data_IF_861064299293
#
_entry.id   IF_861064299293
#
_cell.length_a   1.000
_cell.length_b   1.000
_cell.length_c   1.000
_cell.angle_alpha   90.00
_cell.angle_beta   90.00
_cell.angle_gamma   90.00
#
_symmetry.space_group_name_H-M   'P 1'
#
loop_
_entity.id
_entity.type
_entity.pdbx_description
1 polymer ?
#
# COMPACT_ATOMS: atom_id res chain seq x y z
N UNK A 1 26.94 29.82 -17.20
CA UNK A 1 26.04 29.03 -17.97
C UNK A 1 26.20 27.27 -17.43
N UNK A 2 27.79 27.13 -16.70
CA UNK A 2 27.36 25.92 -16.08
C UNK A 2 26.88 25.28 -14.81
N UNK A 3 27.04 27.04 -14.12
CA UNK A 3 26.48 26.54 -12.57
C UNK A 3 24.80 26.13 -12.20
N UNK A 4 23.87 26.94 -13.32
CA UNK A 4 22.46 26.45 -13.14
C UNK A 4 21.97 25.02 -13.98
N UNK A 5 22.66 24.87 -14.39
CA UNK A 5 23.04 23.39 -15.09
C UNK A 5 23.17 22.20 -13.94
N UNK A 6 24.21 22.56 -13.45
CA UNK A 6 24.70 21.93 -12.10
C UNK A 6 23.79 22.11 -10.98
N UNK A 7 23.06 23.16 -10.95
CA UNK A 7 21.65 23.14 -9.47
C UNK A 7 20.38 22.14 -9.95
N UNK A 8 19.93 22.74 -11.37
CA UNK A 8 19.17 21.65 -11.40
C UNK A 8 19.29 20.03 -11.53
N UNK A 9 20.37 19.92 -11.87
CA UNK A 9 20.39 18.56 -11.77
C UNK A 9 20.90 18.03 -10.66
N UNK A 10 20.89 18.20 -9.25
CA UNK A 10 21.13 18.14 -7.87
C UNK A 10 19.48 18.06 -7.87
N UNK A 11 18.84 18.91 -8.02
CA UNK A 11 17.18 18.85 -7.55
C UNK A 11 16.25 17.85 -8.63
N UNK A 12 16.24 17.95 -9.10
CA UNK A 12 15.62 15.97 -10.12
C UNK A 12 15.68 15.27 -9.36
N UNK A 13 16.47 14.61 -8.82
CA UNK A 13 16.77 13.42 -8.18
C UNK A 13 15.31 14.08 -6.68
N UNK A 14 15.58 14.46 -6.55
CA UNK A 14 14.86 14.93 -5.06
C UNK A 14 14.07 15.11 -5.57
N UNK A 15 12.98 15.84 -6.41
CA UNK A 15 11.77 16.29 -7.00
C UNK A 15 11.15 14.45 -7.68
N UNK A 16 11.99 13.72 -8.22
CA UNK A 16 12.12 12.23 -8.91
C UNK A 16 11.19 11.50 -7.40
N UNK A 17 12.38 11.44 -6.36
CA UNK A 17 11.93 10.78 -5.37
C UNK A 17 10.77 10.93 -4.16
N UNK A 18 10.32 12.79 -4.53
CA UNK A 18 9.40 12.97 -3.61
C UNK A 18 8.13 12.38 -4.51
N UNK A 19 7.65 12.52 -5.81
CA UNK A 19 7.00 12.16 -6.74
C UNK A 19 6.50 9.90 -6.54
N UNK A 20 7.92 9.13 -6.53
CA UNK A 20 7.74 8.12 -6.38
C UNK A 20 7.40 7.77 -4.94
N UNK A 21 7.98 8.58 -4.08
CA UNK A 21 7.30 8.38 -2.96
C UNK A 21 5.45 8.77 -2.43
N UNK A 22 5.33 9.93 -2.80
CA UNK A 22 3.64 9.83 -2.81
C UNK A 22 2.89 9.05 -4.01
N UNK A 23 3.24 8.37 -5.20
CA UNK A 23 2.00 8.09 -6.15
C UNK A 23 2.68 6.52 -5.06
N UNK A 24 3.73 5.80 -4.70
CA UNK A 24 3.46 4.57 -4.27
C UNK A 24 2.69 4.48 -2.88
N UNK A 25 2.75 5.81 -1.93
CA UNK A 25 1.81 5.53 -0.95
C UNK A 25 0.99 6.20 -1.14
N UNK A 26 0.11 6.87 -2.08
CA UNK A 26 -1.14 6.93 -2.70
C UNK A 26 -1.49 5.33 -2.97
N UNK A 27 -0.93 4.75 -3.64
CA UNK A 27 -1.42 2.85 -4.64
C UNK A 27 -1.21 2.24 -3.60
N UNK A 28 -0.23 2.26 -2.25
CA UNK A 28 -0.02 1.29 -1.37
C UNK A 28 -1.26 1.53 -0.26
N UNK A 29 -1.55 3.00 -0.32
CA UNK A 29 -2.71 2.89 0.65
C UNK A 29 -4.00 2.73 0.03
N UNK A 30 -4.51 2.38 -0.99
CA UNK A 30 -5.55 2.49 -1.60
C UNK A 30 -5.83 1.07 -1.58
N UNK A 31 -4.74 0.37 -2.05
CA UNK A 31 -4.85 -1.23 -2.06
C UNK A 31 -4.84 -2.11 -0.58
N UNK A 32 -4.13 -1.20 0.23
CA UNK A 32 -3.81 -1.41 1.65
C UNK A 32 -5.48 -1.38 2.20
N UNK A 33 -6.00 -0.69 1.86
CA UNK A 33 -7.28 -0.04 2.64
C UNK A 33 -8.45 -1.28 2.06
N UNK A 34 -8.54 -1.02 1.12
CA UNK A 34 -9.17 -2.28 0.44
C UNK A 34 -9.03 -3.34 0.04
N UNK A 35 -8.02 -4.07 0.24
CA UNK A 35 -7.67 -5.56 0.70
C UNK A 35 -8.09 -5.63 2.13
N UNK A 36 -7.63 -4.58 3.45
CA UNK A 36 -8.09 -5.14 4.84
C UNK A 36 -9.10 -4.97 4.78
N UNK A 37 -10.24 -4.20 3.97
CA UNK A 37 -11.57 -4.14 4.31
C UNK A 37 -11.81 -5.78 3.59
N UNK A 38 -11.92 -6.09 2.40
CA UNK A 38 -12.00 -7.89 2.03
C UNK A 38 -11.80 -8.80 2.79
N UNK A 39 -10.56 -8.49 3.17
CA UNK A 39 -10.20 -9.66 4.42
C UNK A 39 -10.71 -9.58 5.41
N UNK A 40 -11.36 -8.67 6.13
CA UNK A 40 -11.95 -8.52 7.32
C UNK A 40 -13.59 -8.45 7.25
N UNK A 41 -14.26 -8.55 5.92
CA UNK A 41 -15.53 -8.93 5.68
C UNK A 41 -15.13 -10.48 5.22
N UNK A 42 -14.36 -11.73 4.55
CA UNK A 42 -13.90 -12.73 4.50
C UNK A 42 -13.76 -13.26 6.15
N UNK A 43 -14.70 -14.22 6.27
CA UNK A 43 -14.22 -15.22 7.85
C UNK A 43 -13.19 -16.39 7.38
N UNK A 44 -13.08 -17.03 6.43
CA UNK A 44 -12.11 -17.68 5.78
C UNK A 44 -10.69 -17.64 5.39
N UNK A 45 -9.61 -17.95 5.77
CA UNK A 45 -8.55 -17.69 4.93
C UNK A 45 -8.20 -16.53 5.35
N UNK A 46 -8.21 -15.67 6.40
CA UNK A 46 -7.24 -14.52 6.71
C UNK A 46 -5.58 -15.00 7.08
N UNK A 47 -5.42 -16.05 7.67
CA UNK A 47 -4.23 -16.73 7.94
C UNK A 47 -3.09 -16.68 7.21
N UNK A 48 -3.70 -17.29 5.80
CA UNK A 48 -2.89 -17.86 4.49
C UNK A 48 -2.86 -16.04 3.93
N UNK A 49 -3.30 -15.51 3.69
CA UNK A 49 -3.38 -14.08 3.52
C UNK A 49 -2.35 -13.28 4.09
N UNK A 50 -2.46 -13.19 5.42
CA UNK A 50 -1.83 -12.57 6.34
C UNK A 50 0.21 -13.44 6.11
N UNK A 51 0.45 -14.41 5.96
CA UNK A 51 1.29 -15.24 5.47
C UNK A 51 1.88 -14.86 4.26
N UNK A 52 0.91 -15.12 3.55
CA UNK A 52 1.99 -14.39 1.92
C UNK A 52 1.63 -12.93 1.81
N UNK A 53 1.50 -12.34 2.47
CA UNK A 53 1.56 -10.46 2.35
C UNK A 53 2.71 -10.09 3.68
N UNK A 54 3.33 -10.99 4.55
CA UNK A 54 4.00 -11.50 5.14
C UNK A 54 5.41 -11.64 4.43
N UNK A 55 5.41 -12.20 3.39
CA UNK A 55 6.37 -12.62 2.62
C UNK A 55 7.40 -11.38 1.80
N UNK A 56 7.07 -10.50 1.49
CA UNK A 56 8.00 -9.60 0.95
C UNK A 56 8.34 -8.45 2.16
N UNK A 57 8.05 -8.44 3.22
CA UNK A 57 8.22 -8.11 4.30
C UNK A 57 9.68 -8.74 5.47
N UNK A 58 9.55 -10.43 5.33
CA UNK A 58 10.93 -11.11 5.50
C UNK A 58 11.79 -10.60 4.71
N UNK A 59 11.65 -10.82 3.92
CA UNK A 59 13.06 -10.44 2.86
C UNK A 59 13.62 -9.28 2.83
N UNK A 60 14.97 -9.47 2.82
CA UNK A 60 15.67 -7.79 2.36
C UNK A 60 15.29 -7.14 1.46
N UNK A 61 15.11 -5.98 0.85
CA UNK A 61 14.83 -5.60 0.01
C UNK A 61 15.41 -5.21 -1.24
N UNK A 62 17.00 -5.95 -1.18
CA UNK A 62 17.91 -5.92 -1.97
C UNK A 62 16.95 -7.56 -3.26
N UNK A 63 16.46 -8.13 -2.09
CA UNK A 63 15.66 -9.40 -2.68
C UNK A 63 14.86 -9.24 -3.37
N UNK A 64 13.84 -8.31 -2.67
CA UNK A 64 12.89 -8.16 -3.59
C UNK A 64 12.66 -7.67 -4.75
N UNK A 65 14.09 -6.37 -4.64
CA UNK A 65 13.95 -5.78 -6.00
C UNK A 65 14.71 -7.11 -7.07
N UNK A 66 15.52 -8.09 -6.69
CA UNK A 66 15.97 -9.05 -7.31
C UNK A 66 14.58 -9.68 -8.01
N UNK A 67 14.09 -10.47 -7.22
CA UNK A 67 12.60 -11.24 -7.95
C UNK A 67 11.97 -9.92 -8.35
N UNK A 68 11.58 -8.58 -8.67
CA UNK A 68 10.96 -7.95 -9.31
C UNK A 68 11.77 -8.15 -10.64
N UNK A 69 12.94 -7.38 -10.92
CA UNK A 69 13.77 -7.69 -12.03
C UNK A 69 13.74 -9.18 -13.18
N UNK A 70 13.94 -10.08 -11.64
CA UNK A 70 13.43 -11.55 -13.03
C UNK A 70 11.76 -11.21 -13.37
N UNK A 71 11.24 -11.01 -12.72
CA UNK A 71 9.16 -11.25 -12.58
C UNK A 71 9.42 -10.29 -14.69
N UNK A 72 9.86 -9.59 -14.39
CA UNK A 72 9.63 -7.97 -15.13
C UNK A 72 10.78 -7.91 -16.31
N UNK A 73 12.12 -8.54 -16.22
CA UNK A 73 13.13 -8.11 -17.07
C UNK A 73 12.61 -8.91 -18.55
N UNK A 74 13.92 -8.44 -19.47
CA UNK A 74 13.46 -9.18 -20.69
C UNK A 74 13.53 -10.57 -21.29
N UNK A 75 14.11 -11.21 -20.41
CA UNK A 75 14.57 -13.11 -20.01
C UNK A 75 13.13 -13.46 -19.55
N UNK A 76 11.70 -12.90 -18.92
CA UNK A 76 11.11 -12.93 -18.38
C UNK A 76 9.28 -13.28 -19.60
N UNK A 77 8.64 -14.26 -18.87
CA UNK A 77 7.77 -14.01 -20.37
C UNK A 77 6.28 -12.93 -19.86
N UNK A 78 6.36 -12.66 -18.96
CA UNK A 78 5.91 -10.93 -18.46
C UNK A 78 6.65 -10.28 -18.83
N UNK A 79 7.91 -9.65 -18.56
CA UNK A 79 8.42 -8.92 -19.46
C UNK A 79 8.78 -8.51 -20.66
N UNK A 80 8.91 -9.99 -21.31
CA UNK A 80 8.71 -9.83 -22.86
C UNK A 80 7.61 -9.19 -22.88
N UNK A 81 6.09 -10.02 -22.58
CA UNK A 81 4.93 -9.25 -23.02
C UNK A 81 4.83 -8.05 -22.81
N UNK A 82 5.10 -7.26 -21.88
CA UNK A 82 5.13 -5.85 -21.37
C UNK A 82 5.80 -5.29 -22.59
N UNK A 83 7.05 -5.56 -22.93
CA UNK A 83 7.81 -5.13 -23.70
C UNK A 83 7.41 -4.91 -25.27
N UNK A 84 6.11 -6.14 -25.31
CA UNK A 84 5.76 -6.19 -27.09
C UNK A 84 4.71 -5.39 -27.05
N UNK A 85 4.06 -4.61 -26.39
CA UNK A 85 3.00 -3.83 -25.83
C UNK A 85 3.50 -2.92 -25.64
N UNK A 86 4.83 -2.38 -25.63
CA UNK A 86 5.68 -0.52 -25.68
C UNK A 86 5.65 -0.43 -24.85
N UNK A 87 5.51 -1.33 -23.31
CA UNK A 87 5.24 -0.81 -21.99
C UNK A 87 6.95 -1.56 -21.09
N UNK A 88 7.88 -1.12 -21.43
CA UNK A 88 9.09 -1.42 -20.76
C UNK A 88 9.02 -0.79 -19.27
N UNK A 89 9.21 -1.61 -18.28
CA UNK A 89 8.75 -1.89 -17.08
C UNK A 89 10.54 -1.31 -16.03
N UNK A 90 10.96 -2.43 -16.92
CA UNK A 90 12.91 -1.89 -16.01
C UNK A 90 13.00 -1.15 -16.03
N UNK A 91 14.21 -0.41 -15.22
CA UNK A 91 14.94 0.68 -14.89
C UNK A 91 13.82 2.03 -15.98
N UNK A 92 12.78 2.21 -15.37
CA UNK A 92 12.12 3.24 -15.67
C UNK A 92 11.57 3.90 -14.28
N UNK A 93 10.98 4.98 -13.89
CA UNK A 93 9.78 5.59 -12.73
C UNK A 93 8.92 3.88 -12.45
N UNK A 94 8.01 4.14 -13.53
CA UNK A 94 7.37 2.94 -13.32
C UNK A 94 7.42 1.59 -12.46
N UNK A 95 9.26 1.04 -12.60
CA UNK A 95 9.61 0.49 -11.97
C UNK A 95 10.03 1.20 -10.13
N UNK A 96 10.13 1.93 -10.32
CA UNK A 96 10.74 2.84 -8.88
C UNK A 96 9.44 2.58 -8.00
N UNK A 97 8.22 3.47 -8.52
CA UNK A 97 6.91 3.56 -7.95
C UNK A 97 6.78 1.72 -7.53
N UNK A 98 6.38 1.12 -8.56
CA UNK A 98 6.16 -0.58 -8.31
C UNK A 98 7.05 -1.28 -7.18
N UNK A 99 8.24 -1.03 -7.39
CA UNK A 99 9.13 -1.03 -6.13
C UNK A 99 8.53 -0.32 -4.90
N UNK A 100 8.67 0.14 -4.62
CA UNK A 100 8.21 0.85 -3.80
C UNK A 100 6.56 1.03 -3.23
N UNK A 101 5.60 0.63 -3.75
CA UNK A 101 4.47 0.06 -3.92
C UNK A 101 4.79 -1.34 -2.83
N UNK A 102 5.31 -2.19 -3.28
CA UNK A 102 5.50 -3.85 -3.50
C UNK A 102 6.18 -3.84 -1.95
N UNK A 103 7.24 -3.29 -1.24
CA UNK A 103 7.77 -3.39 -0.13
C UNK A 103 7.00 -2.57 0.67
N UNK A 104 6.21 -1.34 1.08
CA UNK A 104 5.37 -0.43 1.47
C UNK A 104 3.61 -0.69 1.80
N UNK A 105 3.38 -1.62 0.98
CA UNK A 105 1.94 -2.33 1.03
C UNK A 105 1.59 -3.24 1.91
N UNK A 106 2.43 -4.63 2.37
CA UNK A 106 2.34 -4.93 3.43
C UNK A 106 2.39 -4.55 4.74
N UNK A 107 3.13 -3.18 5.28
CA UNK A 107 3.31 -2.57 6.16
C UNK A 107 1.86 -1.84 6.24
N UNK A 108 1.59 -1.20 5.55
CA UNK A 108 0.45 -0.26 4.71
C UNK A 108 -0.89 -1.27 5.49
N UNK A 109 -1.04 -2.07 4.55
CA UNK A 109 -2.21 -3.64 5.08
C UNK A 109 -2.14 -3.93 6.65
N UNK A 110 -0.96 -4.08 7.28
CA UNK A 110 -0.89 -5.04 8.44
C UNK A 110 -1.07 -3.76 9.73
N UNK A 111 -1.07 -2.32 9.46
CA UNK A 111 -1.13 -1.43 9.71
C UNK A 111 -3.21 -1.10 9.80
N UNK A 112 -3.26 -1.05 9.17
CA UNK A 112 -4.78 -0.99 8.46
C UNK A 112 -5.95 -2.05 9.12
N UNK A 113 -5.37 -3.41 8.90
CA UNK A 113 -5.78 -4.29 9.66
C UNK A 113 -5.68 -4.36 10.99
N UNK A 114 -4.27 -4.22 11.99
CA UNK A 114 -4.82 -3.89 13.50
C UNK A 114 -5.68 -3.01 13.69
N UNK A 115 -6.06 -1.61 13.16
CA UNK A 115 -7.01 -0.29 13.43
C UNK A 115 -8.31 -1.46 13.43
N UNK A 116 -8.85 -2.36 12.29
CA UNK A 116 -10.00 -2.98 11.89
C UNK A 116 -10.11 -4.09 13.06
N UNK A 117 -8.83 -4.71 13.89
CA UNK A 117 -8.96 -5.67 14.64
C UNK A 117 -9.22 -4.92 16.23
N UNK A 118 -9.04 -3.88 16.36
CA UNK A 118 -8.96 -3.10 17.38
C UNK A 118 -10.75 -2.43 17.63
N UNK A 119 -11.47 -2.78 16.08
CA UNK A 119 -12.60 -2.25 16.83
C UNK A 119 -13.52 -2.83 17.47
N UNK A 120 -13.96 -2.98 18.86
CA UNK A 120 -15.16 -3.66 19.47
C UNK A 120 -15.97 -4.16 18.97
N UNK A 121 -16.54 -5.55 19.10
CA UNK A 121 -17.80 -6.17 18.20
C UNK A 121 -18.92 -5.97 18.82
N UNK A 122 -19.05 -5.45 19.95
CA UNK A 122 -20.62 -4.57 20.65
C UNK A 122 -20.42 -3.33 19.89
N UNK A 123 -19.55 -2.61 19.79
CA UNK A 123 -19.66 -1.46 19.05
C UNK A 123 -20.03 -1.91 17.58
N UNK A 124 -20.25 -2.55 17.35
CA UNK A 124 -20.55 -2.99 15.39
C UNK A 124 -21.60 -3.56 15.83
N UNK A 125 -22.07 -4.51 16.49
CA UNK A 125 -23.18 -4.78 17.24
C UNK A 125 -24.83 -3.59 17.14
N UNK A 126 -24.39 -2.70 18.39
CA UNK A 126 -24.57 -1.28 18.32
C UNK A 126 -24.87 -0.37 17.04
N UNK A 127 -24.23 0.15 16.49
CA UNK A 127 -24.06 0.57 15.07
C UNK A 127 -25.16 -0.12 14.40
N UNK A 128 -25.00 -1.35 13.91
CA UNK A 128 -26.02 -2.11 13.29
C UNK A 128 -27.79 -1.98 13.67
N UNK A 129 -27.55 -2.39 14.83
CA UNK A 129 -29.24 -1.04 15.56
C UNK A 129 -29.09 0.03 14.78
N UNK A 130 -28.77 0.79 15.06
CA UNK A 130 -29.05 2.26 14.50
C UNK A 130 -28.80 2.60 13.46
N UNK A 131 -28.91 1.30 12.59
CA UNK A 131 -28.33 1.47 10.89
C UNK A 131 -27.70 2.64 10.22
N UNK A 132 -26.08 2.38 10.90
CA UNK A 132 -25.24 2.96 10.72
C UNK A 132 -24.87 2.00 10.07
N UNK A 133 -24.06 2.25 8.90
CA UNK A 133 -23.21 1.54 7.71
C UNK A 133 -21.64 1.09 8.22
N UNK A 134 -21.07 0.07 7.90
CA UNK A 134 -19.91 -0.16 8.42
C UNK A 134 -18.85 0.40 8.42
N UNK A 135 -18.87 1.22 7.06
CA UNK A 135 -18.03 2.04 6.41
C UNK A 135 -18.12 3.49 7.23
N UNK A 136 -19.36 4.20 7.82
CA UNK A 136 -19.41 5.36 8.42
C UNK A 136 -19.09 4.85 9.67
N UNK A 137 -18.84 3.64 10.46
CA UNK A 137 -18.26 3.29 11.42
C UNK A 137 -16.62 3.21 11.66
N UNK A 138 -16.52 2.82 10.58
CA UNK A 138 -14.70 2.74 10.13
C UNK A 138 -14.29 4.14 10.30
N UNK A 139 -14.76 4.75 9.16
CA UNK A 139 -14.19 6.39 9.22
C UNK A 139 -14.68 7.19 10.67
N UNK A 140 -14.96 7.02 11.29
CA UNK A 140 -15.84 7.36 12.50
C UNK A 140 -13.99 7.11 13.29
N UNK A 141 -14.18 5.78 13.82
CA UNK A 141 -13.50 5.11 14.10
C UNK A 141 -11.56 5.19 13.66
N UNK A 142 -11.37 6.11 12.61
CA UNK A 142 -9.97 6.21 12.01
C UNK A 142 -10.03 7.83 12.27
N UNK A 143 -11.04 8.52 12.73
CA UNK A 143 -10.34 9.61 13.37
C UNK A 143 -10.02 10.09 14.50
N UNK A 144 -9.28 10.31 15.32
CA UNK A 144 -8.58 10.39 16.79
C UNK A 144 -9.84 11.18 17.55
N UNK A 145 -9.93 12.10 16.85
CA UNK A 145 -10.94 13.94 17.18
C UNK A 145 -12.14 13.18 17.84
N UNK A 146 -12.79 11.71 16.82
CA UNK A 146 -14.16 11.42 17.20
C UNK A 146 -14.30 10.78 18.63
N UNK A 147 -13.19 10.27 19.26
CA UNK A 147 -13.53 9.31 20.31
C UNK A 147 -13.77 10.01 21.54
N UNK A 148 -13.35 11.36 21.29
CA UNK A 148 -13.82 12.36 22.69
C UNK A 148 -15.02 12.56 22.82
N UNK A 149 -16.14 12.99 21.65
CA UNK A 149 -17.40 13.42 21.19
C UNK A 149 -18.13 11.69 22.07
N UNK A 150 -17.82 11.17 21.73
CA UNK A 150 -18.63 9.51 21.75
C UNK A 150 -18.31 9.06 23.87
N UNK A 151 -17.51 9.47 24.18
CA UNK A 151 -17.31 9.07 25.50
C UNK A 151 -17.92 10.41 26.64
N UNK A 152 -18.05 11.56 26.18
CA UNK A 152 -19.20 12.33 26.39
C UNK A 152 -20.73 12.17 26.91
N UNK A 153 -20.99 11.69 25.60
CA UNK A 153 -22.87 11.52 25.62
C UNK A 153 -23.14 10.04 26.47
#
# INVERSE_FOLDING_TARGET
MGVEQEERDMWQPFFLTIEVAFLSTMMSFVAGVLLAYFVWRRQHGKAIFDAVLALPMVLPPTAVGFFLLLLFGKQSTIGAFLIEHGIPVVFTFKAAVLAAVVVSFPLLYRTVRASFAAIDRDLLGAARTLGVSELHVFLGCCCPWQKRAFLQA
#
